data_IF_293065530707
#
_entry.id   IF_293065530707
#
_cell.length_a   1.000
_cell.length_b   1.000
_cell.length_c   1.000
_cell.angle_alpha   90.00
_cell.angle_beta   90.00
_cell.angle_gamma   90.00
#
_symmetry.space_group_name_H-M   'P 1'
#
loop_
_entity.id
_entity.type
_entity.pdbx_description
1 polymer ?
#
# COMPACT_ATOMS: atom_id res chain seq x y z
N UNK A 1 6.03 18.99 38.41
CA UNK A 1 4.67 18.19 37.34
C UNK A 1 5.18 19.38 36.07
N UNK A 2 5.55 19.61 35.00
CA UNK A 2 5.89 20.06 33.83
C UNK A 2 4.81 19.44 32.66
N UNK A 3 4.01 20.14 32.49
CA UNK A 3 3.17 19.88 31.38
C UNK A 3 3.82 20.14 30.37
N UNK A 4 3.72 19.21 28.72
CA UNK A 4 3.99 19.28 27.65
C UNK A 4 5.07 19.23 27.44
N UNK A 5 5.28 17.64 26.80
CA UNK A 5 6.28 16.85 25.60
C UNK A 5 4.79 16.45 24.46
N UNK A 6 3.98 16.71 23.95
CA UNK A 6 3.25 16.07 22.93
C UNK A 6 4.30 15.73 21.88
N UNK A 7 4.34 14.54 21.59
CA UNK A 7 5.98 14.05 20.19
C UNK A 7 5.53 14.67 19.56
N UNK A 8 6.41 16.02 19.12
CA UNK A 8 5.86 16.83 18.10
C UNK A 8 6.08 15.53 16.63
N UNK A 9 4.61 15.93 15.85
CA UNK A 9 4.58 14.85 14.66
C UNK A 9 6.01 15.32 13.79
N UNK A 10 6.84 14.88 13.79
CA UNK A 10 7.63 14.39 13.04
C UNK A 10 7.54 14.08 11.46
N UNK A 11 7.29 15.06 10.79
CA UNK A 11 7.01 14.48 9.60
C UNK A 11 8.27 14.32 8.37
N UNK A 12 8.76 13.44 7.92
CA UNK A 12 9.80 12.71 6.95
C UNK A 12 8.93 12.24 5.32
N UNK A 13 9.70 13.54 5.05
CA UNK A 13 9.01 13.55 3.50
C UNK A 13 10.21 12.33 2.81
N UNK A 14 9.60 11.70 1.63
CA UNK A 14 10.29 11.12 0.82
C UNK A 14 10.04 11.30 -0.69
N UNK A 15 10.74 11.70 -1.94
CA UNK A 15 10.16 11.64 -3.06
C UNK A 15 11.16 10.77 -4.18
N UNK A 16 10.13 10.35 -5.25
CA UNK A 16 10.74 9.39 -6.58
C UNK A 16 11.01 10.78 -7.55
N UNK A 17 12.46 10.56 -8.03
CA UNK A 17 12.94 8.76 -8.34
C UNK A 17 13.40 8.89 -7.74
N UNK A 18 14.30 9.36 -6.76
CA UNK A 18 15.66 9.31 -5.69
C UNK A 18 15.35 8.00 -5.07
N UNK A 19 14.10 7.33 -4.34
CA UNK A 19 14.01 6.08 -3.99
C UNK A 19 13.62 6.40 -2.39
N UNK A 20 13.68 7.84 -2.09
CA UNK A 20 13.27 7.98 -0.50
C UNK A 20 11.81 8.07 -0.15
N UNK A 21 11.17 8.03 -1.32
CA UNK A 21 9.79 7.29 -0.82
C UNK A 21 9.64 6.09 -0.65
N UNK A 22 9.91 5.46 -1.86
CA UNK A 22 9.55 3.84 -1.72
C UNK A 22 10.62 3.49 -0.03
N UNK A 23 11.24 3.51 0.22
CA UNK A 23 12.07 3.38 1.27
C UNK A 23 11.27 3.93 2.71
N UNK A 24 10.75 4.63 2.33
CA UNK A 24 9.77 5.22 3.38
C UNK A 24 8.39 4.50 3.26
N UNK A 25 7.80 3.58 2.36
CA UNK A 25 7.18 2.62 2.22
C UNK A 25 7.33 1.55 2.82
N UNK A 26 8.54 1.50 2.58
CA UNK A 26 9.14 -0.20 2.99
C UNK A 26 9.32 -0.13 4.77
N UNK A 27 9.62 1.66 5.02
CA UNK A 27 9.98 1.54 6.88
C UNK A 27 8.68 1.45 7.99
N UNK A 28 7.87 2.06 6.75
CA UNK A 28 6.63 1.82 7.75
C UNK A 28 5.62 0.78 7.62
N UNK A 29 5.81 0.07 6.82
CA UNK A 29 5.20 -1.92 6.58
C UNK A 29 6.40 -2.45 7.39
N UNK A 30 7.13 -2.29 7.84
CA UNK A 30 8.63 -2.80 8.52
C UNK A 30 8.16 -2.88 9.83
N UNK A 31 8.02 -1.01 10.31
CA UNK A 31 7.53 -0.71 11.70
C UNK A 31 6.38 -1.34 12.25
N UNK A 32 5.51 -1.88 11.28
CA UNK A 32 3.73 -1.39 11.80
C UNK A 32 4.09 -2.91 13.34
N UNK A 33 3.45 -2.53 13.68
CA UNK A 33 3.04 -3.70 14.93
C UNK A 33 2.14 -4.37 15.30
N UNK A 34 0.56 -3.88 15.07
CA UNK A 34 -0.45 -4.32 14.94
C UNK A 34 -1.09 -4.68 14.31
N UNK A 35 -1.06 -3.69 12.98
CA UNK A 35 -2.49 -3.40 11.99
C UNK A 35 -1.69 -2.89 10.52
N UNK A 36 -2.10 -3.11 9.64
CA UNK A 36 -1.27 -2.21 8.51
C UNK A 36 -2.96 -2.55 7.52
N UNK A 37 -3.53 -1.46 7.20
CA UNK A 37 -4.78 -1.01 6.39
C UNK A 37 -4.49 0.06 5.16
N UNK A 38 -3.95 -0.50 3.97
CA UNK A 38 -3.58 -0.63 2.53
C UNK A 38 -4.38 -0.45 1.83
N UNK A 39 -4.77 0.78 1.01
CA UNK A 39 -5.44 1.86 0.03
C UNK A 39 -4.57 1.62 -1.02
N UNK A 40 -4.79 1.14 -2.46
CA UNK A 40 -3.71 1.14 -3.74
C UNK A 40 -4.85 1.43 -4.81
N UNK A 41 -4.25 2.38 -5.57
CA UNK A 41 -4.60 2.38 -7.32
C UNK A 41 -4.63 1.38 -7.78
N UNK A 42 -3.10 1.59 -8.36
CA UNK A 42 -2.37 0.04 -9.22
C UNK A 42 -1.13 -0.60 -8.17
N UNK A 43 -1.87 -2.11 -8.24
CA UNK A 43 -0.66 -2.75 -7.29
C UNK A 43 -0.35 -3.65 -7.88
N UNK A 44 0.99 -3.03 -8.28
CA UNK A 44 2.09 -4.18 -8.97
C UNK A 44 2.74 -4.28 -8.57
N UNK A 45 3.87 -3.50 -7.25
CA UNK A 45 4.75 -4.12 -6.68
C UNK A 45 5.25 -5.19 -6.05
N UNK A 46 6.26 -6.14 -6.54
CA UNK A 46 6.51 -7.48 -5.98
C UNK A 46 7.10 -7.05 -4.28
N UNK A 47 8.02 -6.25 -4.50
CA UNK A 47 8.47 -6.03 -3.11
C UNK A 47 7.64 -5.36 -1.82
N UNK A 48 6.52 -4.81 -2.53
CA UNK A 48 5.93 -4.23 -1.32
C UNK A 48 4.71 -5.80 -0.83
N UNK A 49 4.32 -6.48 -2.27
CA UNK A 49 3.79 -7.89 -1.76
C UNK A 49 4.59 -8.69 -1.00
N UNK A 50 5.85 -8.78 -0.90
CA UNK A 50 6.98 -9.61 0.05
C UNK A 50 6.64 -8.57 1.24
N UNK A 51 6.94 -7.46 1.33
CA UNK A 51 6.88 -6.59 2.81
C UNK A 51 5.71 -7.46 3.21
N UNK A 52 3.99 -6.98 2.90
CA UNK A 52 3.02 -7.07 3.66
C UNK A 52 2.67 -8.86 3.84
N UNK A 53 3.50 -9.71 3.10
CA UNK A 53 3.40 -10.85 3.33
C UNK A 53 4.39 -11.15 4.55
N UNK A 54 5.35 -10.55 4.64
CA UNK A 54 6.30 -10.66 5.99
C UNK A 54 5.35 -9.93 7.26
N UNK A 55 4.96 -9.06 7.18
CA UNK A 55 4.40 -8.21 7.98
C UNK A 55 3.01 -9.04 8.58
N UNK A 56 2.51 -9.85 8.15
CA UNK A 56 1.59 -10.64 8.01
C UNK A 56 1.83 -11.87 9.25
N UNK A 57 2.96 -12.67 8.59
CA UNK A 57 4.11 -13.44 9.20
C UNK A 57 4.03 -13.00 10.39
N UNK A 58 4.50 -11.93 10.88
CA UNK A 58 4.85 -11.32 11.96
C UNK A 58 3.75 -11.33 12.93
N UNK A 59 2.69 -11.48 12.51
CA UNK A 59 1.45 -11.21 13.49
C UNK A 59 0.84 -10.11 13.11
N UNK A 60 0.65 -8.98 12.74
CA UNK A 60 0.66 -7.72 12.23
C UNK A 60 -1.43 -7.97 11.54
N UNK A 61 -1.69 -7.65 11.39
CA UNK A 61 -3.01 -7.98 11.22
C UNK A 61 -2.88 -6.72 9.39
N UNK A 62 -3.16 -7.39 8.49
CA UNK A 62 -2.85 -6.71 7.26
C UNK A 62 -4.35 -6.97 6.45
N UNK A 63 -4.76 -5.93 5.58
CA UNK A 63 -5.75 -6.18 4.79
C UNK A 63 -5.53 -5.12 3.47
N UNK A 64 -5.99 -5.24 2.73
CA UNK A 64 -5.56 -4.50 1.56
C UNK A 64 -6.93 -4.23 0.84
N UNK A 65 -7.10 -3.30 0.26
CA UNK A 65 -7.99 -2.60 -0.83
C UNK A 65 -7.81 -1.90 -1.81
N UNK A 66 -7.94 -2.39 -3.33
CA UNK A 66 -7.55 -1.67 -4.38
C UNK A 66 -8.64 -1.42 -5.73
N UNK A 67 -8.18 -0.72 -6.22
CA UNK A 67 -8.83 0.11 -7.35
C UNK A 67 -9.36 -1.47 -8.50
N UNK A 68 -10.77 -1.40 -8.54
CA UNK A 68 -10.96 -2.96 -9.24
C UNK A 68 -10.50 -2.41 -11.27
N UNK A 69 -10.80 -1.67 -11.40
CA UNK A 69 -10.54 -1.40 -12.92
C UNK A 69 -9.07 -1.30 -13.01
N UNK A 70 -8.39 -0.80 -12.60
CA UNK A 70 -6.75 -0.64 -12.58
C UNK A 70 -5.97 -2.49 -12.21
N UNK A 71 -6.36 -3.06 -11.58
CA UNK A 71 -6.05 -4.45 -11.15
C UNK A 71 -6.62 -5.53 -12.18
N UNK A 72 -7.56 -5.19 -12.83
CA UNK A 72 -8.04 -6.27 -13.66
C UNK A 72 -8.41 -5.88 -15.21
N UNK A 73 -9.15 -4.85 -15.36
CA UNK A 73 -9.40 -4.69 -16.88
C UNK A 73 -7.53 -4.25 -17.29
N UNK A 74 -7.47 -3.13 -16.75
CA UNK A 74 -5.98 -2.21 -17.52
C UNK A 74 -5.15 -2.67 -16.93
N UNK A 75 -4.99 -4.11 -15.85
CA UNK A 75 -3.47 -5.05 -15.93
C UNK A 75 -3.04 -5.59 -17.32
N UNK A 76 -2.55 -4.78 -18.44
CA UNK A 76 -2.18 -5.89 -19.43
C UNK A 76 -0.75 -6.90 -19.00
N UNK A 77 -0.29 -6.61 -18.05
CA UNK A 77 1.02 -7.19 -17.65
C UNK A 77 0.69 -8.48 -17.05
N UNK A 78 -0.58 -8.76 -16.54
CA UNK A 78 -0.78 -9.99 -15.62
C UNK A 78 0.03 -9.44 -13.66
N UNK A 79 0.58 -8.35 -13.65
CA UNK A 79 1.47 -7.99 -12.51
C UNK A 79 0.18 -8.38 -11.34
N UNK A 80 -0.54 -7.49 -11.88
CA UNK A 80 -1.38 -6.55 -10.56
C UNK A 80 -2.12 -7.88 -9.95
N UNK A 81 -2.39 -8.71 -10.79
CA UNK A 81 -3.33 -10.12 -10.85
C UNK A 81 -2.47 -11.14 -10.07
N UNK A 82 -1.16 -11.30 -10.52
CA UNK A 82 0.01 -12.13 -9.45
C UNK A 82 0.11 -11.26 -8.19
N UNK A 83 -0.08 -10.17 -8.27
CA UNK A 83 0.27 -9.60 -6.89
C UNK A 83 -1.02 -9.45 -6.04
N UNK A 84 -2.20 -9.23 -6.42
CA UNK A 84 -3.11 -9.86 -5.55
C UNK A 84 -3.15 -11.54 -5.04
N UNK A 85 -2.66 -12.43 -6.19
CA UNK A 85 -3.49 -13.77 -5.54
C UNK A 85 -2.12 -14.14 -4.81
N UNK A 86 -0.89 -13.69 -4.70
CA UNK A 86 0.30 -13.73 -3.21
C UNK A 86 -0.19 -13.15 -2.46
N UNK A 87 -1.07 -12.28 -2.26
CA UNK A 87 -1.49 -11.84 -0.97
C UNK A 87 -2.88 -12.53 -0.46
N UNK A 88 -3.63 -13.04 -1.63
CA UNK A 88 -4.42 -13.85 -0.76
C UNK A 88 -3.94 -15.53 -0.69
N UNK A 89 -2.83 -15.93 -1.50
CA UNK A 89 -2.34 -16.68 -0.92
C UNK A 89 -1.69 -16.93 0.56
N UNK A 90 -1.57 -15.65 0.53
CA UNK A 90 -0.80 -15.74 1.98
C UNK A 90 -2.02 -15.71 3.25
N UNK A 91 -3.52 -15.07 3.41
CA UNK A 91 -4.27 -15.40 3.99
C UNK A 91 -4.35 -13.76 4.48
N UNK A 92 -3.78 -13.17 3.64
CA UNK A 92 -4.17 -11.21 4.05
C UNK A 92 -5.66 -11.16 2.94
N UNK A 93 -6.77 -10.49 3.85
CA UNK A 93 -7.56 -10.28 3.18
C UNK A 93 -7.46 -8.99 1.80
N UNK A 94 -8.00 -9.50 1.11
CA UNK A 94 -8.25 -8.73 0.02
C UNK A 94 -9.30 -8.49 -0.43
N UNK A 95 -9.68 -6.86 -1.11
CA UNK A 95 -10.81 -6.25 -1.97
C UNK A 95 -10.55 -5.51 -2.73
N UNK A 96 -11.37 -6.11 -3.75
CA UNK A 96 -11.32 -4.65 -5.09
C UNK A 96 -12.58 -3.98 -4.92
N UNK A 97 -12.55 -2.63 -5.25
CA UNK A 97 -13.18 -1.43 -4.60
C UNK A 97 -13.99 -0.99 -5.89
N UNK A 98 -14.91 -1.07 -7.04
CA UNK A 98 -15.45 -0.04 -7.74
C UNK A 98 -16.37 1.21 -7.42
N UNK A 99 -16.66 1.57 -6.24
CA UNK A 99 -17.58 1.84 -5.97
C UNK A 99 -16.91 3.51 -5.62
N UNK A 100 -15.96 3.41 -6.40
CA UNK A 100 -15.13 5.09 -5.82
C UNK A 100 -13.98 4.91 -6.74
N UNK A 101 -13.84 5.75 -7.55
CA UNK A 101 -12.53 6.11 -8.66
C UNK A 101 -11.36 6.48 -7.79
N UNK A 102 -10.71 5.93 -7.55
CA UNK A 102 -9.24 5.93 -7.14
C UNK A 102 -8.38 6.84 -7.90
N UNK A 103 -8.97 6.60 -8.74
CA UNK A 103 -7.46 7.41 -10.15
C UNK A 103 -7.81 8.59 -10.47
N UNK A 104 -7.12 9.31 -10.30
CA UNK A 104 -6.91 11.27 -10.27
C UNK A 104 -7.69 11.31 -11.72
N UNK A 105 -8.75 12.15 -11.63
CA UNK A 105 -9.26 12.60 -12.92
C UNK A 105 -8.48 13.45 -13.67
N UNK A 106 -7.73 12.93 -14.66
CA UNK A 106 -6.90 13.35 -16.05
C UNK A 106 -7.86 14.47 -16.87
N UNK A 107 -8.03 15.45 -15.97
CA UNK A 107 -8.86 16.67 -16.71
C UNK A 107 -7.47 17.78 -16.78
N UNK A 108 -6.35 17.77 -17.57
CA UNK A 108 -5.79 18.54 -18.24
C UNK A 108 -5.46 18.10 -19.43
N UNK A 109 -6.26 17.67 -20.52
CA UNK A 109 -5.57 17.70 -21.57
C UNK A 109 -6.01 19.46 -21.97
N UNK A 110 -5.15 20.08 -22.80
CA UNK A 110 -5.61 21.14 -23.46
C UNK A 110 -5.67 20.83 -24.84
#
# INVERSE_FOLDING_TARGET
MSATDKPACFLDPGFSPEGSAEQWVYRAIGSAQHSIRLAAYSFTSREVVRRLIDAKRRGVDVAVVVDERSNTEEDRSGSAHAALNALVAAEIPTRTLAAYQLAPRQAFRR
#
